data_IF_673697746618
#
_entry.id   IF_673697746618
#
_cell.length_a   1.000
_cell.length_b   1.000
_cell.length_c   1.000
_cell.angle_alpha   90.00
_cell.angle_beta   90.00
_cell.angle_gamma   90.00
#
_symmetry.space_group_name_H-M   'P 1'
#
loop_
_entity.id
_entity.type
_entity.pdbx_description
1 polymer ?
#
# COMPACT_ATOMS: atom_id res chain seq x y z
N UNK A 1 -4.44 5.78 -55.38
CA UNK A 1 -4.91 5.16 -53.99
C UNK A 1 -4.01 5.08 -52.82
N UNK A 2 -3.37 4.10 -52.91
CA UNK A 2 -2.91 3.32 -51.82
C UNK A 2 -1.98 4.08 -51.09
N UNK A 3 -1.01 5.44 -51.53
CA UNK A 3 -0.05 6.46 -51.04
C UNK A 3 -1.25 7.14 -49.99
N UNK A 4 -2.49 7.57 -50.37
CA UNK A 4 -3.01 8.07 -49.67
C UNK A 4 -3.56 7.72 -48.38
N UNK A 5 -3.79 6.56 -48.55
CA UNK A 5 -4.37 5.29 -47.13
C UNK A 5 -3.37 5.47 -46.13
N UNK A 6 -2.06 4.70 -46.49
CA UNK A 6 -1.29 4.63 -46.01
C UNK A 6 -0.65 6.29 -45.08
N UNK A 7 -0.94 7.05 -46.19
CA UNK A 7 -0.55 8.48 -45.13
C UNK A 7 -1.86 8.98 -44.41
N UNK A 8 -3.00 8.56 -44.21
CA UNK A 8 -4.41 8.71 -43.29
C UNK A 8 -3.94 7.43 -42.32
N UNK A 9 -3.71 6.24 -42.54
CA UNK A 9 -3.31 5.56 -41.40
C UNK A 9 -1.76 5.92 -40.53
N UNK A 10 -0.78 6.68 -41.17
CA UNK A 10 0.46 6.93 -40.49
C UNK A 10 -0.01 8.47 -39.40
N UNK A 11 -1.11 9.08 -39.78
CA UNK A 11 -1.43 9.73 -39.28
C UNK A 11 -2.54 9.31 -38.00
N UNK A 12 -3.31 8.36 -38.13
CA UNK A 12 -3.94 8.50 -37.06
C UNK A 12 -3.91 7.96 -35.51
N UNK A 13 -2.53 7.49 -35.49
CA UNK A 13 -1.92 7.55 -34.32
C UNK A 13 -1.88 9.06 -33.63
N UNK A 14 -1.71 9.54 -34.17
CA UNK A 14 -1.66 11.15 -33.92
C UNK A 14 -2.78 11.60 -33.60
N UNK A 15 -3.94 11.68 -34.30
CA UNK A 15 -5.15 12.16 -33.55
C UNK A 15 -6.15 11.61 -32.71
N UNK A 16 -5.44 10.26 -32.42
CA UNK A 16 -5.86 9.43 -31.52
C UNK A 16 -5.26 10.17 -30.18
N UNK A 17 -3.69 10.07 -30.34
CA UNK A 17 -3.15 11.28 -28.90
C UNK A 17 -3.64 12.57 -28.64
N UNK A 18 -3.97 13.40 -29.69
CA UNK A 18 -4.73 14.67 -29.36
C UNK A 18 -6.04 14.70 -29.14
N UNK A 19 -7.12 13.43 -29.47
CA UNK A 19 -8.39 13.27 -29.13
C UNK A 19 -8.06 13.14 -27.58
N UNK A 20 -7.13 12.53 -27.16
CA UNK A 20 -7.01 12.04 -25.76
C UNK A 20 -6.39 12.74 -24.79
N UNK A 21 -5.91 13.86 -25.47
CA UNK A 21 -5.07 15.18 -24.93
C UNK A 21 -6.24 16.28 -24.45
N UNK A 22 -7.40 16.29 -25.76
CA UNK A 22 -8.22 17.64 -25.74
C UNK A 22 -9.23 16.62 -24.85
N UNK A 23 -9.60 15.75 -24.77
CA UNK A 23 -10.29 15.22 -23.70
C UNK A 23 -10.13 14.70 -22.43
N UNK A 24 -8.48 14.97 -21.84
CA UNK A 24 -8.09 15.28 -20.63
C UNK A 24 -7.93 16.85 -20.41
N UNK A 25 -7.84 17.62 -21.48
CA UNK A 25 -7.91 18.96 -21.06
C UNK A 25 -9.16 19.59 -20.81
N UNK A 26 -9.81 19.14 -22.04
CA UNK A 26 -11.86 19.48 -21.24
C UNK A 26 -12.08 19.22 -20.18
N UNK A 27 -11.64 17.86 -19.81
CA UNK A 27 -12.08 17.21 -17.69
C UNK A 27 -11.54 18.00 -17.37
N UNK A 28 -9.69 18.56 -17.42
CA UNK A 28 -9.38 19.68 -16.36
C UNK A 28 -10.02 21.16 -16.37
N UNK A 29 -10.33 21.36 -17.38
CA UNK A 29 -11.28 22.62 -17.80
C UNK A 29 -12.43 22.58 -17.36
N UNK A 30 -13.36 21.70 -17.28
CA UNK A 30 -14.66 21.14 -16.47
C UNK A 30 -14.56 21.26 -15.02
N UNK A 31 -13.00 20.64 -14.43
CA UNK A 31 -12.75 20.36 -13.21
C UNK A 31 -12.57 21.47 -12.89
N UNK A 32 -11.64 22.47 -13.09
CA UNK A 32 -11.47 24.08 -13.04
C UNK A 32 -12.67 24.79 -13.07
N UNK A 33 -13.21 25.07 -14.48
CA UNK A 33 -13.76 25.89 -14.34
C UNK A 33 -15.18 26.11 -13.48
N UNK A 34 -15.77 24.77 -13.27
CA UNK A 34 -17.41 24.55 -12.48
C UNK A 34 -17.22 24.68 -10.55
N UNK A 35 -15.76 24.14 -10.04
CA UNK A 35 -15.59 24.16 -8.94
C UNK A 35 -16.60 22.93 -8.40
N UNK A 36 -17.71 22.54 -8.90
CA UNK A 36 -18.18 21.08 -8.54
C UNK A 36 -17.58 20.13 -8.97
N UNK A 37 -16.44 19.30 -7.94
CA UNK A 37 -16.29 18.30 -7.75
C UNK A 37 -17.09 17.76 -7.08
N UNK A 38 -18.23 16.86 -8.00
CA UNK A 38 -19.10 16.11 -7.18
C UNK A 38 -17.83 15.14 -6.40
N UNK A 39 -18.82 14.46 -5.55
CA UNK A 39 -18.30 13.68 -4.06
C UNK A 39 -18.21 12.35 -4.82
N UNK A 40 -18.42 12.00 -5.96
CA UNK A 40 -17.80 10.72 -7.09
C UNK A 40 -16.59 10.97 -7.41
N UNK A 41 -16.42 11.99 -7.85
CA UNK A 41 -15.36 12.47 -8.37
C UNK A 41 -13.82 12.80 -7.60
N UNK A 42 -14.37 13.07 -6.64
CA UNK A 42 -13.32 13.60 -5.42
C UNK A 42 -12.51 11.62 -4.91
N UNK A 43 -14.19 10.75 -4.72
CA UNK A 43 -13.70 9.74 -4.75
C UNK A 43 -12.62 8.66 -5.26
N UNK A 44 -13.14 8.87 -6.76
CA UNK A 44 -12.54 7.99 -7.81
C UNK A 44 -11.08 8.81 -8.07
N UNK A 45 -10.61 9.71 -7.85
CA UNK A 45 -9.55 10.55 -7.78
C UNK A 45 -8.47 10.32 -6.76
N UNK A 46 -9.14 10.36 -5.42
CA UNK A 46 -8.32 10.12 -4.26
C UNK A 46 -7.95 8.38 -4.36
N UNK A 47 -9.10 7.66 -4.93
CA UNK A 47 -8.98 5.70 -5.13
C UNK A 47 -7.36 5.86 -6.00
N UNK A 48 -7.81 6.68 -7.41
CA UNK A 48 -6.61 6.45 -7.88
C UNK A 48 -5.05 7.03 -7.73
N UNK A 49 -5.03 8.15 -6.66
CA UNK A 49 -4.01 8.41 -6.19
C UNK A 49 -3.22 7.37 -5.48
N UNK A 50 -3.90 6.98 -4.21
CA UNK A 50 -3.83 5.72 -3.68
C UNK A 50 -3.07 4.55 -4.02
N UNK A 51 -4.06 3.88 -5.37
CA UNK A 51 -3.46 2.86 -5.77
C UNK A 51 -2.46 2.94 -6.57
N UNK A 52 -1.86 4.36 -7.24
CA UNK A 52 -0.60 4.86 -8.08
C UNK A 52 0.42 5.09 -6.85
N UNK A 53 0.26 5.31 -5.40
CA UNK A 53 1.19 5.56 -4.36
C UNK A 53 1.61 3.83 -4.08
N UNK A 54 0.43 3.14 -3.75
CA UNK A 54 1.11 1.87 -3.35
C UNK A 54 1.58 0.99 -4.76
N UNK A 55 1.38 1.35 -5.56
CA UNK A 55 2.22 0.78 -6.63
C UNK A 55 3.36 1.36 -6.51
N UNK A 56 3.65 2.62 -6.47
CA UNK A 56 5.33 3.65 -6.31
C UNK A 56 5.70 2.63 -4.64
N UNK A 57 5.21 2.48 -3.99
CA UNK A 57 5.54 2.10 -2.40
C UNK A 57 5.81 0.55 -2.63
N UNK A 58 5.67 -0.30 -3.41
CA UNK A 58 5.72 -1.80 -3.74
C UNK A 58 7.11 -1.68 -4.99
N UNK A 59 7.32 -0.43 -4.75
CA UNK A 59 8.74 -0.85 -5.76
C UNK A 59 9.90 0.51 -5.56
N UNK A 60 9.67 1.29 -4.35
CA UNK A 60 10.43 2.16 -3.80
C UNK A 60 12.19 1.99 -3.28
N UNK A 61 11.89 0.65 -2.56
CA UNK A 61 13.23 0.06 -2.10
C UNK A 61 12.95 -1.43 -2.62
N UNK A 62 14.42 -1.72 -2.81
CA UNK A 62 14.80 -3.45 -3.04
C UNK A 62 14.39 -3.88 -1.79
N UNK A 63 13.35 -4.88 -1.34
CA UNK A 63 12.53 -5.33 -0.52
C UNK A 63 11.35 -4.41 0.28
N UNK A 64 11.12 -3.43 -0.20
CA UNK A 64 9.97 -3.00 0.11
C UNK A 64 8.50 -3.36 -0.23
N UNK A 65 8.04 -4.20 1.07
CA UNK A 65 7.06 -5.25 0.49
C UNK A 65 5.71 -5.02 1.44
N UNK A 66 5.66 -3.88 2.00
CA UNK A 66 5.12 -3.63 3.38
C UNK A 66 3.64 -3.52 2.66
N UNK A 67 3.39 -3.00 1.30
CA UNK A 67 1.66 -3.05 0.34
C UNK A 67 1.53 -4.40 0.68
N UNK A 68 2.09 -5.64 -0.13
CA UNK A 68 1.39 -6.65 -0.45
C UNK A 68 1.53 -7.36 0.65
N UNK A 69 2.18 -7.26 1.59
CA UNK A 69 2.03 -8.12 3.44
C UNK A 69 0.67 -7.09 4.22
N UNK A 70 0.79 -6.21 4.21
CA UNK A 70 -0.11 -5.40 5.31
C UNK A 70 -1.02 -4.19 4.56
N UNK A 71 -1.68 -4.31 3.35
CA UNK A 71 -2.16 -3.36 2.70
C UNK A 71 -4.07 -4.14 3.04
N UNK A 72 -4.69 -3.62 2.33
CA UNK A 72 -6.39 -3.30 2.25
C UNK A 72 -6.39 -5.16 1.18
N UNK A 73 -5.88 -5.29 0.54
CA UNK A 73 -6.32 -6.49 -0.41
C UNK A 73 -6.06 -7.79 -0.22
N UNK A 74 -5.30 -7.67 1.31
CA UNK A 74 -4.75 -8.48 2.41
C UNK A 74 -6.00 -9.45 2.96
N UNK A 75 -6.32 -10.76 2.92
CA UNK A 75 -7.33 -11.28 3.35
C UNK A 75 -7.01 -11.58 5.08
N UNK A 76 -8.05 -11.46 5.77
CA UNK A 76 -8.61 -11.84 7.13
C UNK A 76 -7.60 -13.46 7.18
N UNK A 77 -8.04 -14.41 5.98
CA UNK A 77 -7.59 -15.60 6.33
C UNK A 77 -6.16 -15.47 6.29
N UNK A 78 -5.76 -14.71 4.99
CA UNK A 78 -4.34 -14.48 4.85
C UNK A 78 -3.53 -14.73 5.99
N UNK A 79 -3.99 -13.54 6.72
CA UNK A 79 -3.38 -13.17 8.51
C UNK A 79 -3.66 -14.29 8.96
N UNK A 80 -3.98 -14.99 9.41
CA UNK A 80 -4.49 -16.42 10.11
C UNK A 80 -3.46 -17.59 9.34
N UNK A 81 -3.45 -17.67 7.95
CA UNK A 81 -2.47 -18.72 7.32
C UNK A 81 -1.15 -18.21 7.93
N UNK A 82 -0.73 -17.03 7.80
CA UNK A 82 0.42 -16.66 8.22
C UNK A 82 0.76 -16.41 9.80
N UNK A 83 -0.11 -16.66 10.42
CA UNK A 83 0.14 -16.90 12.12
C UNK A 83 0.65 -18.45 12.15
N UNK A 84 -0.82 -19.49 11.71
CA UNK A 84 -0.99 -20.69 11.74
C UNK A 84 -0.32 -21.01 11.29
N UNK A 85 0.28 -21.36 9.97
CA UNK A 85 1.14 -21.92 8.87
C UNK A 85 2.16 -21.40 8.22
N UNK A 86 2.48 -20.30 9.13
CA UNK A 86 3.86 -19.64 8.40
C UNK A 86 3.15 -19.52 6.91
N UNK A 87 2.52 -19.02 6.36
CA UNK A 87 2.22 -18.97 4.97
C UNK A 87 2.57 -17.00 4.41
N UNK A 88 3.41 -16.99 3.30
CA UNK A 88 3.51 -15.83 3.20
C UNK A 88 2.28 -14.91 2.33
N UNK A 89 1.32 -14.11 3.34
CA UNK A 89 0.34 -13.15 2.48
C UNK A 89 0.71 -12.72 0.85
N UNK A 90 2.04 -12.82 0.55
CA UNK A 90 2.59 -12.15 -0.68
C UNK A 90 2.22 -13.26 -1.75
N UNK A 91 3.18 -14.63 -1.31
CA UNK A 91 3.12 -16.06 -1.74
C UNK A 91 2.19 -16.79 -2.01
N UNK A 92 0.98 -16.91 -0.98
CA UNK A 92 0.27 -17.59 -0.25
C UNK A 92 1.31 -19.20 -0.57
N UNK A 93 2.19 -19.25 -0.42
CA UNK A 93 2.91 -20.37 0.12
C UNK A 93 3.97 -20.30 1.33
N UNK A 94 4.88 -21.23 2.11
CA UNK A 94 5.60 -21.18 2.58
C UNK A 94 6.73 -21.07 2.81
N UNK A 95 6.95 -19.90 1.31
CA UNK A 95 8.01 -19.75 0.86
C UNK A 95 8.12 -17.99 0.72
N UNK A 96 8.95 -17.23 1.29
CA UNK A 96 9.18 -16.17 1.49
C UNK A 96 9.24 -15.26 -0.52
N UNK A 97 8.06 -14.62 -0.89
CA UNK A 97 8.51 -14.32 -1.72
C UNK A 97 9.42 -13.12 -2.42
N UNK A 98 10.16 -12.86 -1.21
CA UNK A 98 11.23 -11.29 -1.51
C UNK A 98 12.52 -12.38 -1.19
N UNK A 99 12.72 -13.14 -0.60
CA UNK A 99 13.99 -13.53 0.18
C UNK A 99 13.89 -14.81 -1.19
N UNK A 100 13.02 -16.01 -1.06
CA UNK A 100 12.95 -17.39 -1.57
C UNK A 100 13.58 -18.60 -0.03
N UNK A 101 13.75 -17.89 1.16
CA UNK A 101 13.64 -18.57 2.40
C UNK A 101 11.86 -18.92 2.57
N UNK A 102 12.03 -20.07 3.59
CA UNK A 102 11.17 -20.36 4.18
C UNK A 102 10.75 -19.26 5.08
N UNK A 103 9.09 -18.69 5.11
CA UNK A 103 8.74 -17.70 5.65
C UNK A 103 8.21 -18.01 6.74
N UNK A 104 8.36 -16.88 8.06
CA UNK A 104 8.33 -17.11 9.11
C UNK A 104 6.98 -16.98 9.95
N UNK A 105 6.90 -18.44 10.83
CA UNK A 105 5.44 -18.31 11.30
C UNK A 105 5.70 -16.89 12.54
N UNK A 106 5.07 -16.17 12.16
CA UNK A 106 4.63 -14.98 13.34
C UNK A 106 4.10 -15.37 14.36
N UNK A 107 3.80 -14.66 15.68
CA UNK A 107 3.06 -14.83 16.82
C UNK A 107 1.28 -13.38 16.32
N UNK A 108 2.12 -12.90 15.35
CA UNK A 108 0.92 -11.67 15.29
C UNK A 108 0.97 -11.54 14.00
N UNK A 109 -0.13 -11.08 12.89
CA UNK A 109 -0.49 -10.51 11.93
C UNK A 109 -1.21 -9.40 11.72
N UNK A 110 -0.85 -8.39 11.07
CA UNK A 110 -1.80 -7.19 11.22
C UNK A 110 -1.89 -6.44 9.98
N UNK A 111 -2.87 -5.76 9.34
CA UNK A 111 -3.07 -5.12 8.09
C UNK A 111 -4.26 -3.84 8.35
N UNK A 112 -4.29 -3.23 7.31
CA UNK A 112 -5.05 -1.75 7.24
C UNK A 112 -5.86 -2.15 6.47
N UNK A 113 -7.12 -2.03 6.54
CA UNK A 113 -8.60 -2.31 5.89
C UNK A 113 -8.81 -1.61 4.58
N UNK A 114 -7.60 -0.69 4.04
CA UNK A 114 -8.01 0.07 3.18
C UNK A 114 -6.66 0.76 2.73
N UNK A 115 -5.95 0.49 1.61
CA UNK A 115 -5.10 1.55 1.11
C UNK A 115 -4.93 2.40 1.21
N UNK A 116 -5.86 3.28 1.67
CA UNK A 116 -5.38 4.99 2.02
C UNK A 116 -5.27 4.65 3.39
N UNK A 117 -5.40 4.15 4.01
CA UNK A 117 -4.69 4.23 5.75
C UNK A 117 -3.40 3.59 5.39
N UNK A 118 -2.91 2.55 4.84
CA UNK A 118 -1.77 2.31 5.09
C UNK A 118 -0.74 3.38 4.29
N UNK A 119 -1.30 4.03 2.84
CA UNK A 119 -0.74 5.26 2.30
C UNK A 119 -0.26 6.33 3.11
N UNK A 120 -1.35 6.65 4.09
CA UNK A 120 -1.59 8.06 5.78
C UNK A 120 -0.26 7.12 6.13
N UNK A 121 -0.18 6.21 7.09
CA UNK A 121 0.81 6.02 7.62
C UNK A 121 1.89 5.93 7.35
N UNK A 122 2.71 5.34 5.96
CA UNK A 122 3.73 5.82 5.30
C UNK A 122 4.39 7.34 5.04
N UNK A 123 3.24 8.28 4.59
CA UNK A 123 3.08 9.57 4.30
C UNK A 123 3.68 10.12 5.54
N UNK A 124 3.04 9.92 6.74
CA UNK A 124 3.18 10.05 8.02
C UNK A 124 4.92 9.95 8.38
N UNK A 125 4.96 8.75 8.44
CA UNK A 125 6.40 8.36 8.55
C UNK A 125 7.34 9.24 7.60
N UNK A 126 7.27 9.10 6.50
CA UNK A 126 8.37 10.10 6.04
C UNK A 126 8.20 11.13 6.21
N UNK A 127 7.32 11.86 6.12
CA UNK A 127 6.99 13.34 6.31
C UNK A 127 7.32 13.77 7.54
N UNK A 128 6.56 13.65 8.78
CA UNK A 128 6.68 13.57 9.87
C UNK A 128 8.07 13.02 10.69
N UNK A 129 8.08 12.03 10.42
CA UNK A 129 9.82 11.40 11.29
C UNK A 129 10.62 11.31 10.49
N UNK A 130 10.58 11.86 9.36
CA UNK A 130 12.17 12.21 8.83
C UNK A 130 13.38 12.31 9.46
N UNK A 131 13.24 13.30 9.96
CA UNK A 131 14.32 13.51 11.13
C UNK A 131 15.36 12.61 11.64
N UNK A 132 13.70 11.69 12.84
CA UNK A 132 13.85 11.02 13.46
C UNK A 132 14.42 9.48 12.12
N UNK A 133 14.01 9.51 11.27
CA UNK A 133 14.31 8.09 10.59
C UNK A 133 15.54 8.32 10.04
N UNK A 134 16.35 9.50 10.20
CA UNK A 134 17.85 9.47 9.53
C UNK A 134 18.71 9.49 10.90
N UNK A 135 17.89 9.78 11.84
CA UNK A 135 18.80 9.71 12.48
C UNK A 135 19.17 8.75 13.79
N UNK A 136 18.55 7.73 13.50
CA UNK A 136 17.79 6.36 13.59
C UNK A 136 18.96 5.20 12.86
N UNK A 137 18.47 6.20 11.68
CA UNK A 137 19.29 5.50 10.41
C UNK A 137 21.08 5.45 10.30
N UNK A 138 21.20 6.78 10.81
CA UNK A 138 22.64 7.06 11.40
C UNK A 138 23.61 5.90 12.44
N UNK A 139 22.65 5.54 13.49
CA UNK A 139 23.01 5.01 14.54
C UNK A 139 22.48 3.45 14.24
N UNK A 140 22.09 3.40 13.57
CA UNK A 140 21.78 1.61 13.52
C UNK A 140 23.23 1.68 12.24
N UNK A 141 23.34 2.40 10.97
CA UNK A 141 24.98 2.50 10.52
C UNK A 141 25.92 2.18 11.32
N UNK A 142 25.85 3.17 12.24
CA UNK A 142 27.06 3.29 13.06
C UNK A 142 27.31 1.78 13.74
N UNK A 143 26.54 1.40 14.70
CA UNK A 143 26.19 0.01 15.13
C UNK A 143 26.17 -0.95 14.61
N UNK A 144 26.32 -1.47 13.37
CA UNK A 144 26.34 -2.39 12.51
C UNK A 144 25.25 -3.08 12.32
N UNK A 145 23.93 -2.30 12.92
CA UNK A 145 22.65 -3.26 12.79
C UNK A 145 21.78 -3.27 10.98
N UNK A 146 20.93 -4.40 10.84
CA UNK A 146 20.55 -4.35 9.91
C UNK A 146 19.29 -3.66 9.55
N UNK A 147 19.16 -3.23 10.99
CA UNK A 147 17.53 -2.59 10.39
C UNK A 147 17.12 -1.59 11.95
N UNK A 148 16.39 -0.84 12.04
CA UNK A 148 16.01 -0.15 13.15
C UNK A 148 14.36 -0.02 13.58
N UNK A 149 13.90 -0.02 14.45
CA UNK A 149 11.95 0.00 14.61
C UNK A 149 12.05 1.67 14.40
N UNK A 150 10.58 1.54 13.94
CA UNK A 150 10.18 3.12 14.40
C UNK A 150 8.86 3.15 14.67
N UNK A 151 8.49 3.91 15.54
CA UNK A 151 7.67 4.15 16.50
C UNK A 151 6.51 5.06 16.73
N UNK A 152 5.70 4.94 16.79
CA UNK A 152 4.74 6.23 16.92
C UNK A 152 3.33 5.84 17.23
N UNK A 153 2.42 6.75 17.80
CA UNK A 153 1.29 6.33 18.87
C UNK A 153 0.14 6.54 17.58
N UNK A 154 -0.35 5.58 17.50
CA UNK A 154 -1.59 5.45 16.61
C UNK A 154 -2.64 6.50 16.16
N UNK A 155 -2.76 7.08 17.97
CA UNK A 155 -3.97 8.41 17.30
C UNK A 155 -3.12 9.66 16.73
N UNK A 156 -1.89 9.31 16.45
CA UNK A 156 -1.37 10.68 15.42
C UNK A 156 -1.66 10.41 14.05
N UNK A 157 -2.77 9.17 13.35
CA UNK A 157 -2.87 9.14 12.59
C UNK A 157 -4.61 9.00 12.71
N UNK A 158 -5.12 8.43 13.58
CA UNK A 158 -6.29 7.89 14.00
C UNK A 158 -7.01 8.19 15.29
N UNK A 159 -7.52 9.50 15.61
CA UNK A 159 -8.56 9.93 16.72
C UNK A 159 -9.09 8.51 17.36
N UNK A 160 -9.67 8.13 16.59
CA UNK A 160 -11.26 7.50 17.12
C UNK A 160 -10.80 6.05 15.54
N UNK A 161 -11.38 4.99 16.16
CA UNK A 161 -12.08 3.84 15.31
C UNK A 161 -11.07 2.82 14.48
N UNK A 162 -9.87 2.80 15.50
CA UNK A 162 -8.64 2.38 14.48
C UNK A 162 -9.33 0.92 14.60
N UNK A 163 -10.07 -0.34 15.26
CA UNK A 163 -10.55 -1.16 14.65
C UNK A 163 -11.30 -1.18 13.79
N UNK A 164 -11.70 -0.09 13.13
CA UNK A 164 -12.31 -0.28 11.57
C UNK A 164 -11.30 -0.21 10.96
N UNK A 165 -10.43 0.50 11.19
CA UNK A 165 -9.14 0.80 9.80
C UNK A 165 -7.84 -0.44 10.26
N UNK A 166 -7.76 -1.09 11.20
CA UNK A 166 -7.31 -2.27 10.94
C UNK A 166 -7.62 -3.53 11.27
N UNK A 167 -6.68 -4.54 10.64
CA UNK A 167 -6.98 -6.01 11.58
C UNK A 167 -6.11 -6.31 11.79
N UNK A 168 -6.27 -7.34 12.85
CA UNK A 168 -5.28 -7.91 12.97
C UNK A 168 -5.42 -9.28 14.56
N UNK A 169 -4.67 -10.35 14.12
CA UNK A 169 -5.02 -11.59 14.73
C UNK A 169 -3.49 -12.07 15.52
N UNK A 170 -3.69 -12.91 16.47
CA UNK A 170 -3.14 -12.73 17.68
C UNK A 170 -2.46 -14.72 17.66
N UNK A 171 -2.13 -15.41 17.58
CA UNK A 171 -2.09 -17.18 17.57
C UNK A 171 -2.33 -16.95 19.34
N UNK A 172 -2.70 -17.45 19.73
CA UNK A 172 -2.54 -18.41 21.15
C UNK A 172 -1.94 -19.34 21.43
N UNK A 173 -0.87 -19.28 22.39
CA UNK A 173 -0.03 -20.42 22.59
C UNK A 173 0.88 -21.02 21.74
N UNK A 174 1.82 -21.93 22.27
CA UNK A 174 2.69 -23.00 21.26
C UNK A 174 2.32 -22.30 19.89
N UNK A 175 3.61 -22.63 19.30
CA UNK A 175 3.81 -22.21 17.60
C UNK A 175 2.86 -23.32 17.09
N UNK A 176 2.32 -24.81 17.51
CA UNK A 176 1.61 -25.53 17.03
C UNK A 176 0.42 -25.59 16.97
N UNK A 177 -0.19 -24.32 18.03
CA UNK A 177 -1.67 -23.95 18.29
C UNK A 177 -2.12 -23.69 17.11
N UNK A 178 -3.47 -24.29 16.58
CA UNK A 178 -4.28 -23.81 16.28
C UNK A 178 -5.54 -22.69 15.97
N UNK A 179 -5.51 -22.44 17.50
CA UNK A 179 -6.24 -20.96 18.31
C UNK A 179 -5.60 -19.74 17.60
N UNK A 180 -6.48 -18.68 17.75
CA UNK A 180 -6.34 -17.18 17.55
C UNK A 180 -7.20 -17.02 18.01
N UNK A 181 -7.08 -15.48 18.20
CA UNK A 181 -7.92 -14.20 18.69
C UNK A 181 -7.66 -13.16 17.95
N UNK A 182 -8.75 -12.37 17.57
CA UNK A 182 -8.75 -10.80 17.02
C UNK A 182 -7.61 -9.92 18.13
N UNK A 183 -6.89 -8.91 17.20
CA UNK A 183 -6.22 -7.90 17.80
C UNK A 183 -7.59 -7.23 18.43
N UNK A 184 -7.60 -6.58 19.44
CA UNK A 184 -8.20 -5.18 19.78
C UNK A 184 -7.07 -3.85 19.69
N UNK A 185 -7.26 -3.06 18.66
CA UNK A 185 -5.88 -1.65 19.13
C UNK A 185 -7.51 -1.21 19.89
N UNK A 186 -8.25 -0.77 20.45
CA UNK A 186 -8.55 0.14 21.09
C UNK A 186 -8.45 -0.12 22.73
N UNK A 187 -8.74 -1.42 23.47
CA UNK A 187 -8.23 -1.75 24.53
C UNK A 187 -9.65 -2.05 25.28
#
# INVERSE_FOLDING_TARGET
MAKILAFLDGIKPIFSKIGALAKKLRQSIDETAERIMTKSHRVERSARYWRKRLDELAQDVPGAHGPQRHEGDVTDQALLDRILHGIDPMSGTRIDAVTGKKHTQVRTATKFNAAADFVRAYDHIVTKLSTKLHDNAAIARYEGLDGFPVEFPISDLFRTGVNTRFKGYERIGPKFSSVSKAIDFEG
#
